data_IF_175494048727
#
_entry.id   IF_175494048727
#
_cell.length_a   1.000
_cell.length_b   1.000
_cell.length_c   1.000
_cell.angle_alpha   90.00
_cell.angle_beta   90.00
_cell.angle_gamma   90.00
#
_symmetry.space_group_name_H-M   'P 1'
#
loop_
_entity.id
_entity.type
_entity.pdbx_description
1 polymer ?
#
# COMPACT_ATOMS: atom_id res chain seq x y z
N UNK A 1 39.76 3.46 4.46
CA UNK A 1 39.26 4.74 5.26
C UNK A 1 38.25 5.17 4.20
N UNK A 2 36.98 5.30 4.23
CA UNK A 2 36.08 5.78 3.15
C UNK A 2 35.68 7.53 3.54
N UNK A 3 35.41 8.33 2.69
CA UNK A 3 34.75 9.28 2.85
C UNK A 3 33.83 9.68 2.04
N UNK A 4 32.61 10.26 2.78
CA UNK A 4 30.52 10.39 1.74
C UNK A 4 31.32 11.26 1.04
N UNK A 5 32.12 12.74 0.74
CA UNK A 5 32.38 13.03 -0.69
C UNK A 5 33.31 12.56 -1.46
N UNK A 6 33.94 11.32 -1.66
CA UNK A 6 34.73 10.30 -2.47
C UNK A 6 33.50 9.53 -3.15
N UNK A 7 32.74 9.09 -1.96
CA UNK A 7 31.68 7.99 -2.81
C UNK A 7 30.64 9.03 -3.63
N UNK A 8 30.27 10.41 -3.05
CA UNK A 8 29.41 10.95 -4.23
C UNK A 8 30.09 10.99 -5.24
N UNK A 9 31.53 11.61 -5.35
CA UNK A 9 32.55 12.10 -6.42
C UNK A 9 32.55 10.77 -7.65
N UNK A 10 32.63 9.67 -6.74
CA UNK A 10 32.60 8.35 -7.76
C UNK A 10 31.32 7.83 -8.54
N UNK A 11 30.35 8.16 -7.69
CA UNK A 11 29.14 7.87 -8.35
C UNK A 11 28.53 8.69 -9.75
N UNK A 12 28.75 10.22 -8.82
CA UNK A 12 29.14 11.32 -10.08
C UNK A 12 29.63 11.28 -11.82
N UNK A 13 30.72 10.65 -10.92
CA UNK A 13 31.66 10.90 -12.70
C UNK A 13 31.12 8.92 -13.39
N UNK A 14 29.99 8.79 -12.57
CA UNK A 14 29.32 7.02 -13.08
C UNK A 14 29.60 5.74 -12.92
N UNK A 15 30.61 5.83 -12.31
CA UNK A 15 31.48 4.55 -11.92
C UNK A 15 30.36 3.62 -10.81
N UNK A 16 30.64 1.87 -10.71
CA UNK A 16 30.06 1.56 -9.70
C UNK A 16 31.05 1.46 -8.46
N UNK A 17 29.33 1.73 -7.78
CA UNK A 17 30.26 1.67 -6.33
C UNK A 17 29.94 0.21 -6.23
N UNK A 18 30.56 -0.29 -4.56
CA UNK A 18 31.29 -1.49 -4.45
C UNK A 18 30.20 -1.51 -3.40
N UNK A 19 29.80 -2.40 -2.60
CA UNK A 19 28.82 -3.22 -1.67
C UNK A 19 29.34 -2.09 -0.51
N UNK A 20 30.30 -2.17 0.23
CA UNK A 20 31.43 -1.21 1.27
C UNK A 20 31.04 -0.17 1.11
N UNK A 21 31.31 0.58 0.21
CA UNK A 21 30.93 2.02 0.01
C UNK A 21 29.76 2.37 0.29
N UNK A 22 28.98 1.72 -0.38
CA UNK A 22 27.25 1.83 -0.03
C UNK A 22 26.82 1.41 0.94
N UNK A 23 27.70 0.39 2.14
CA UNK A 23 27.12 0.44 3.61
C UNK A 23 27.71 1.37 3.99
N UNK A 24 29.17 1.67 3.63
CA UNK A 24 29.43 2.99 4.43
C UNK A 24 28.50 3.73 4.77
N UNK A 25 28.19 4.62 3.28
CA UNK A 25 27.57 5.69 3.46
C UNK A 25 26.44 5.70 4.16
N UNK A 26 25.75 4.71 3.99
CA UNK A 26 24.08 4.34 4.38
C UNK A 26 24.07 4.30 5.99
N UNK A 27 25.18 3.63 6.81
CA UNK A 27 25.47 3.86 8.37
C UNK A 27 25.74 4.90 8.64
N UNK A 28 26.31 5.56 7.89
CA UNK A 28 26.85 6.88 8.29
C UNK A 28 25.78 7.88 7.87
N UNK A 29 24.30 7.48 7.25
CA UNK A 29 23.20 8.12 7.40
C UNK A 29 22.39 7.75 8.59
N UNK A 30 22.49 6.64 8.93
CA UNK A 30 21.82 6.37 9.95
C UNK A 30 22.06 6.92 11.54
N UNK A 31 23.73 6.39 11.53
CA UNK A 31 24.33 7.53 12.59
C UNK A 31 24.65 8.51 12.84
N UNK A 32 24.00 9.54 11.70
CA UNK A 32 24.14 10.79 11.56
C UNK A 32 25.39 11.72 11.21
N UNK A 33 26.17 10.79 10.82
CA UNK A 33 28.01 11.13 10.39
C UNK A 33 27.63 11.56 8.72
N UNK A 34 26.53 11.35 8.14
CA UNK A 34 26.23 11.81 6.81
C UNK A 34 25.29 13.04 6.77
N UNK A 35 25.72 13.96 6.27
CA UNK A 35 25.15 15.53 6.13
C UNK A 35 23.92 15.37 5.34
N UNK A 36 22.54 16.00 5.53
CA UNK A 36 21.63 16.41 4.20
C UNK A 36 22.02 16.54 2.93
N UNK A 37 22.95 17.37 3.04
CA UNK A 37 23.61 17.84 1.99
C UNK A 37 24.31 16.28 0.94
N UNK A 38 25.02 16.35 1.94
CA UNK A 38 25.78 14.94 1.08
C UNK A 38 24.57 13.82 0.71
N UNK A 39 23.32 13.51 1.87
CA UNK A 39 22.71 13.09 1.06
C UNK A 39 21.72 13.07 -0.23
N UNK A 40 21.24 14.14 -0.33
CA UNK A 40 20.97 14.84 -1.50
C UNK A 40 21.78 14.71 -2.72
N UNK A 41 23.24 15.28 -2.63
CA UNK A 41 23.94 15.18 -3.93
C UNK A 41 24.24 13.75 -4.13
N UNK A 42 24.43 12.59 -3.35
CA UNK A 42 24.50 11.20 -3.41
C UNK A 42 22.99 10.51 -4.21
N UNK A 43 21.73 11.19 -3.88
CA UNK A 43 20.78 11.09 -4.15
C UNK A 43 20.44 11.53 -5.87
N UNK A 44 20.83 12.29 -5.86
CA UNK A 44 21.03 13.67 -7.20
C UNK A 44 22.06 12.55 -7.96
N UNK A 45 23.42 11.86 -7.56
CA UNK A 45 24.03 11.22 -8.59
C UNK A 45 23.65 10.01 -9.00
N UNK A 46 22.93 9.24 -8.38
CA UNK A 46 22.19 7.88 -8.57
C UNK A 46 20.97 8.44 -9.95
N UNK A 47 20.19 9.91 -9.24
CA UNK A 47 19.15 10.28 -10.35
C UNK A 47 19.79 10.00 -11.39
N UNK A 48 20.92 10.55 -11.67
CA UNK A 48 21.43 10.98 -12.93
C UNK A 48 22.56 9.77 -14.00
N UNK A 49 22.92 8.98 -12.76
CA UNK A 49 24.20 7.27 -13.40
C UNK A 49 23.01 6.47 -13.18
N UNK A 50 22.16 6.33 -12.35
CA UNK A 50 21.19 4.96 -11.98
C UNK A 50 22.21 4.13 -10.97
N UNK A 51 21.31 3.38 -10.87
CA UNK A 51 22.52 2.09 -10.05
C UNK A 51 22.02 0.72 -11.09
N UNK A 52 23.49 0.07 -11.22
CA UNK A 52 23.28 -1.33 -11.79
C UNK A 52 22.44 -2.55 -10.37
N UNK A 53 21.94 -3.68 -11.35
CA UNK A 53 21.56 -4.21 -10.17
C UNK A 53 22.38 -4.58 -9.07
N UNK A 54 23.40 -5.26 -9.08
CA UNK A 54 24.18 -5.41 -7.81
C UNK A 54 23.96 -4.35 -6.79
N UNK A 55 24.63 -2.90 -6.87
CA UNK A 55 23.99 -1.77 -6.29
C UNK A 55 23.23 -1.44 -6.08
N UNK A 56 21.77 -1.49 -6.37
CA UNK A 56 20.66 -1.57 -6.13
C UNK A 56 20.28 -2.83 -4.86
N UNK A 57 21.03 -3.95 -5.11
CA UNK A 57 20.82 -5.15 -4.04
C UNK A 57 21.53 -4.11 -2.89
N UNK A 58 22.68 -3.68 -3.10
CA UNK A 58 23.63 -3.64 -1.78
C UNK A 58 23.17 -2.39 -1.30
N UNK A 59 22.55 -1.49 -1.77
CA UNK A 59 21.50 -0.03 -0.99
C UNK A 59 20.69 -0.44 -0.30
N UNK A 60 19.87 -1.52 -0.85
CA UNK A 60 18.58 -2.13 -0.13
C UNK A 60 18.89 -2.99 0.90
N UNK A 61 20.18 -3.96 1.01
CA UNK A 61 20.56 -4.60 2.04
C UNK A 61 20.94 -3.43 3.47
N UNK A 62 21.55 -2.68 2.57
CA UNK A 62 22.35 -1.60 3.70
C UNK A 62 21.31 -0.76 4.63
N UNK A 63 20.17 -0.48 3.59
CA UNK A 63 19.30 0.34 4.04
C UNK A 63 18.32 -0.70 5.10
N UNK A 64 18.11 -1.75 4.66
CA UNK A 64 17.47 -2.93 5.91
C UNK A 64 17.93 -2.83 7.06
N UNK A 65 19.27 -3.22 7.22
CA UNK A 65 20.73 -3.18 7.91
C UNK A 65 21.30 -2.19 8.30
N UNK A 66 20.33 -1.02 8.57
CA UNK A 66 20.48 0.15 9.70
C UNK A 66 19.82 0.40 10.42
N UNK A 67 19.20 -0.59 11.04
CA UNK A 67 18.41 -0.82 11.77
C UNK A 67 18.29 -2.30 12.62
N UNK A 68 16.90 -2.55 13.27
CA UNK A 68 16.32 -3.41 13.57
C UNK A 68 16.14 -4.39 12.21
N UNK A 69 16.38 -5.59 12.10
CA UNK A 69 16.00 -6.56 11.62
C UNK A 69 14.89 -7.74 12.30
N UNK A 70 13.78 -7.82 12.00
CA UNK A 70 13.02 -8.61 12.97
C UNK A 70 13.11 -10.15 12.71
N UNK A 71 13.23 -10.94 13.70
CA UNK A 71 13.39 -12.83 13.54
C UNK A 71 12.27 -13.35 13.85
N UNK A 72 11.57 -14.07 13.49
CA UNK A 72 10.26 -14.71 13.96
C UNK A 72 10.70 -15.90 14.63
N UNK A 73 11.45 -16.58 14.50
CA UNK A 73 12.18 -18.00 14.75
C UNK A 73 11.96 -18.56 16.29
N UNK A 74 11.80 -17.82 16.67
CA UNK A 74 10.93 -17.98 18.66
C UNK A 74 9.79 -17.58 18.17
N UNK A 75 9.20 -17.28 17.33
CA UNK A 75 7.58 -17.06 17.67
C UNK A 75 7.03 -18.73 17.03
N UNK A 76 7.40 -19.39 16.51
CA UNK A 76 7.42 -20.70 15.57
C UNK A 76 5.90 -20.59 15.52
N UNK A 77 5.38 -19.78 14.30
CA UNK A 77 4.29 -19.53 13.73
C UNK A 77 3.62 -20.89 13.19
N UNK A 78 4.42 -21.29 12.96
CA UNK A 78 3.71 -23.30 12.51
C UNK A 78 3.24 -22.67 10.65
N UNK A 79 3.48 -22.30 10.12
CA UNK A 79 3.10 -21.34 8.78
C UNK A 79 4.64 -20.62 8.07
N UNK A 80 4.60 -20.25 6.57
CA UNK A 80 5.61 -19.12 6.35
C UNK A 80 5.55 -18.14 6.67
N UNK A 81 5.81 -17.13 6.54
CA UNK A 81 5.91 -15.74 6.72
C UNK A 81 6.05 -14.58 5.78
N UNK A 82 4.89 -14.25 4.94
CA UNK A 82 4.54 -13.87 3.84
C UNK A 82 3.62 -12.38 4.01
N UNK A 83 4.04 -11.23 2.73
CA UNK A 83 3.37 -10.03 3.27
C UNK A 83 2.95 -9.66 1.56
N UNK A 84 2.06 -8.34 1.82
CA UNK A 84 2.09 -7.53 0.61
C UNK A 84 2.57 -6.20 0.82
N UNK A 85 3.27 -5.95 -0.40
CA UNK A 85 3.18 -4.38 -0.26
C UNK A 85 2.53 -3.74 -2.23
N UNK A 86 1.78 -2.36 -1.38
CA UNK A 86 1.43 -2.04 -3.18
C UNK A 86 1.89 -0.27 -2.98
N UNK A 87 1.94 0.22 -3.96
CA UNK A 87 2.95 1.33 -3.98
C UNK A 87 1.59 2.71 -4.03
N UNK A 88 0.76 2.21 -3.38
CA UNK A 88 -0.47 3.22 -3.16
C UNK A 88 -1.51 3.56 -4.03
N UNK A 89 -2.86 3.66 -4.07
CA UNK A 89 -3.76 4.18 -4.99
C UNK A 89 -4.90 4.81 -3.92
N UNK A 90 -6.35 4.75 -4.92
CA UNK A 90 -7.72 5.71 -4.19
C UNK A 90 -8.16 4.17 -4.12
N UNK A 91 -8.80 4.01 -2.82
CA UNK A 91 -9.95 3.13 -2.36
C UNK A 91 -8.74 1.83 -2.59
N UNK A 92 -7.67 1.70 -2.15
CA UNK A 92 -6.94 0.48 -2.42
C UNK A 92 -6.87 0.09 -0.91
N UNK A 93 -7.91 -0.16 -0.50
CA UNK A 93 -8.35 -1.01 0.82
C UNK A 93 -7.76 -2.83 0.99
N UNK A 94 -7.29 -3.50 -0.20
CA UNK A 94 -6.85 -4.63 -0.33
C UNK A 94 -6.11 -5.52 0.85
N UNK A 95 -5.24 -4.63 1.61
CA UNK A 95 -4.52 -4.77 2.95
C UNK A 95 -5.48 -5.72 3.84
N UNK A 96 -6.35 -4.70 4.18
CA UNK A 96 -7.38 -5.70 4.99
C UNK A 96 -8.30 -6.47 4.94
N UNK A 97 -8.68 -7.20 3.63
CA UNK A 97 -9.26 -8.27 3.49
C UNK A 97 -7.79 -9.78 3.13
N UNK A 98 -6.90 -9.08 2.59
CA UNK A 98 -5.78 -10.29 2.18
C UNK A 98 -4.90 -10.50 3.49
N UNK A 99 -4.83 -9.61 3.87
CA UNK A 99 -4.43 -10.32 5.79
C UNK A 99 -4.85 -11.41 6.14
N UNK A 100 -6.31 -10.97 6.84
CA UNK A 100 -6.72 -12.17 7.20
C UNK A 100 -7.48 -13.27 6.12
N UNK A 101 -7.37 -13.15 4.52
CA UNK A 101 -7.45 -14.43 4.13
C UNK A 101 -6.48 -15.54 3.91
N UNK A 102 -5.56 -14.78 3.76
CA UNK A 102 -4.07 -15.87 3.87
C UNK A 102 -3.71 -15.80 4.67
N UNK A 103 -4.18 -15.35 6.18
CA UNK A 103 -4.22 -15.91 7.45
C UNK A 103 -4.86 -17.42 7.57
N UNK A 104 -6.02 -17.02 7.32
CA UNK A 104 -6.88 -17.87 7.09
C UNK A 104 -7.00 -19.81 6.54
N UNK A 105 -6.01 -19.49 5.07
CA UNK A 105 -5.19 -20.15 4.43
C UNK A 105 -3.85 -20.76 5.12
N UNK A 106 -3.39 -20.45 5.75
CA UNK A 106 -2.50 -20.60 7.04
C UNK A 106 -1.00 -19.79 6.60
N UNK A 107 -0.77 -18.76 6.58
CA UNK A 107 -0.04 -17.80 6.26
C UNK A 107 0.16 -16.91 7.68
N UNK A 108 1.29 -16.35 7.82
CA UNK A 108 1.71 -15.40 8.74
C UNK A 108 2.05 -14.26 8.28
N UNK A 109 1.05 -13.04 8.24
CA UNK A 109 1.20 -11.68 7.85
C UNK A 109 1.42 -10.97 9.16
N UNK A 110 2.79 -10.41 9.51
CA UNK A 110 3.19 -9.25 10.30
C UNK A 110 3.69 -8.50 9.48
N UNK A 111 2.42 -7.53 9.01
CA UNK A 111 2.36 -6.54 7.86
C UNK A 111 2.91 -4.85 8.75
N UNK A 112 4.14 -4.11 8.32
CA UNK A 112 4.37 -3.25 8.71
C UNK A 112 3.63 -2.50 7.49
N UNK A 113 2.79 -1.40 7.33
CA UNK A 113 2.41 -0.63 6.44
C UNK A 113 2.84 0.90 6.94
N UNK A 114 2.34 1.66 6.12
CA UNK A 114 2.19 3.22 5.82
C UNK A 114 1.12 4.00 6.30
N UNK A 115 1.54 5.08 6.72
CA UNK A 115 0.60 6.47 6.69
C UNK A 115 0.44 6.47 5.02
N UNK A 116 -0.88 7.41 4.70
CA UNK A 116 -1.01 7.53 3.45
C UNK A 116 -0.09 8.72 2.66
N UNK A 117 0.23 8.77 1.74
CA UNK A 117 0.97 10.07 1.12
C UNK A 117 0.64 10.44 -0.45
N UNK A 118 0.79 11.67 -0.25
CA UNK A 118 0.01 12.17 -1.16
C UNK A 118 -1.07 12.54 -1.78
N UNK A 119 -1.99 11.90 -2.57
CA UNK A 119 -2.88 11.62 -3.19
C UNK A 119 -3.45 10.60 -3.01
N UNK A 120 -2.79 9.52 -2.02
CA UNK A 120 -3.02 7.81 -1.52
C UNK A 120 -3.82 7.41 -0.58
N UNK A 121 -4.34 6.80 -0.13
CA UNK A 121 -5.07 6.78 1.17
C UNK A 121 -3.96 5.52 2.44
N UNK A 122 -3.64 5.88 3.31
CA UNK A 122 -2.37 5.00 3.94
C UNK A 122 -3.48 3.89 4.78
N UNK A 123 -3.08 2.92 4.80
CA UNK A 123 -3.66 1.53 5.69
C UNK A 123 -3.81 2.02 7.00
N UNK A 124 -2.80 2.79 7.66
CA UNK A 124 -3.14 3.11 9.03
C UNK A 124 -4.22 4.05 9.60
N UNK A 125 -4.05 4.87 8.56
CA UNK A 125 -4.92 6.06 8.93
C UNK A 125 -6.42 5.32 8.81
N UNK A 126 -6.63 4.23 7.57
CA UNK A 126 -7.60 3.60 7.82
C UNK A 126 -7.98 2.82 9.09
N UNK A 127 -6.64 1.99 9.56
CA UNK A 127 -7.11 1.30 11.34
C UNK A 127 -7.66 2.30 12.01
N UNK A 128 -6.76 3.28 12.67
CA UNK A 128 -7.05 4.34 13.36
C UNK A 128 -8.37 4.88 13.26
N UNK A 129 -9.29 5.00 12.24
CA UNK A 129 -11.16 4.77 12.43
C UNK A 129 -11.57 3.59 13.43
N UNK A 130 -10.77 2.55 13.76
CA UNK A 130 -11.17 1.86 14.22
C UNK A 130 -10.82 2.01 16.04
N UNK A 131 -11.83 2.18 16.65
CA UNK A 131 -11.83 3.19 18.62
C UNK A 131 -10.27 1.92 19.09
N UNK A 132 -9.47 2.71 19.30
CA UNK A 132 -8.68 1.82 20.60
C UNK A 132 -7.63 1.16 19.55
N UNK A 133 -7.68 0.83 18.20
CA UNK A 133 -6.58 0.41 17.48
C UNK A 133 -5.61 0.80 17.45
N UNK A 134 -4.11 -0.05 18.11
CA UNK A 134 -2.81 0.40 18.24
C UNK A 134 -1.99 0.35 17.12
N UNK A 135 -1.98 1.13 16.24
CA UNK A 135 -0.77 0.74 15.27
C UNK A 135 0.50 1.11 15.44
N UNK A 136 0.81 0.92 17.02
CA UNK A 136 2.50 0.87 17.23
C UNK A 136 2.40 0.19 18.59
N UNK A 137 2.21 -0.97 18.54
CA UNK A 137 2.01 -1.72 19.85
C UNK A 137 3.65 -2.82 20.35
N UNK A 138 4.38 -3.14 21.04
CA UNK A 138 5.29 -3.72 21.59
C UNK A 138 5.77 -4.70 20.16
N UNK A 139 6.98 -5.09 20.04
CA UNK A 139 7.53 -6.10 19.13
C UNK A 139 6.84 -7.54 20.13
N UNK A 140 6.28 -7.55 21.32
CA UNK A 140 5.98 -8.59 21.55
C UNK A 140 4.29 -8.69 21.53
N UNK A 141 3.87 -7.82 21.82
CA UNK A 141 2.32 -7.62 21.16
C UNK A 141 1.82 -8.32 19.72
N UNK A 142 2.79 -7.31 18.98
CA UNK A 142 3.09 -7.64 17.55
C UNK A 142 2.82 -9.48 17.00
N UNK A 143 3.87 -9.68 17.50
CA UNK A 143 4.20 -11.21 17.23
C UNK A 143 3.20 -11.83 17.81
N UNK A 144 2.90 -11.62 18.85
CA UNK A 144 1.49 -12.28 19.81
C UNK A 144 0.25 -12.73 19.13
N UNK A 145 -0.14 -11.50 18.38
CA UNK A 145 -1.63 -10.89 17.40
C UNK A 145 -1.02 -11.47 16.69
N UNK A 146 0.18 -11.89 15.84
CA UNK A 146 0.32 -12.53 14.46
C UNK A 146 0.44 -13.60 14.50
N UNK A 147 0.33 -14.31 15.89
CA UNK A 147 0.54 -15.91 16.34
C UNK A 147 -0.69 -15.82 16.05
N UNK A 148 -1.54 -15.47 16.63
CA UNK A 148 -3.37 -16.04 17.71
C UNK A 148 -3.67 -15.76 16.35
N UNK A 149 -4.12 -14.26 15.71
CA UNK A 149 -4.94 -14.09 14.33
C UNK A 149 -4.35 -14.55 12.97
N UNK A 150 -3.05 -14.87 12.95
CA UNK A 150 -2.47 -15.34 11.62
C UNK A 150 -1.73 -14.06 11.03
N UNK A 151 -2.65 -12.72 11.67
CA UNK A 151 -2.13 -11.45 11.03
C UNK A 151 -2.71 -10.69 11.80
N UNK A 152 -1.45 -9.54 11.69
CA UNK A 152 -1.47 -8.09 12.35
C UNK A 152 -1.21 -7.04 11.58
N UNK A 153 -1.39 -5.90 11.42
CA UNK A 153 -1.29 -4.68 10.55
C UNK A 153 -0.73 -3.67 11.58
N UNK A 154 0.64 -3.23 11.53
CA UNK A 154 1.07 -2.21 12.48
C UNK A 154 1.87 -1.01 11.53
N UNK A 155 2.11 0.07 12.37
CA UNK A 155 3.12 1.16 11.69
C UNK A 155 4.87 0.65 11.75
N UNK A 156 5.77 1.49 11.12
CA UNK A 156 6.76 1.49 11.43
C UNK A 156 7.29 1.68 12.81
N UNK A 157 7.88 1.01 13.44
CA UNK A 157 8.64 1.21 14.92
C UNK A 157 9.77 2.07 14.68
N UNK A 158 10.80 2.78 15.69
CA UNK A 158 11.92 3.95 15.12
C UNK A 158 13.18 3.09 14.77
N UNK A 159 13.29 1.82 14.93
CA UNK A 159 14.00 1.25 14.55
C UNK A 159 14.03 0.00 13.65
N UNK A 160 12.91 0.14 12.36
CA UNK A 160 13.27 -0.47 11.02
C UNK A 160 13.60 0.86 10.08
N UNK A 161 15.19 0.07 9.22
CA UNK A 161 15.40 0.94 8.33
C UNK A 161 15.63 2.63 8.60
N UNK A 162 16.42 2.89 9.86
CA UNK A 162 16.09 4.31 10.59
C UNK A 162 16.92 5.53 9.22
N UNK A 163 17.46 4.24 8.60
CA UNK A 163 18.53 5.54 7.39
C UNK A 163 17.26 5.35 5.93
N UNK A 164 16.58 5.02 5.70
CA UNK A 164 15.28 5.33 5.14
C UNK A 164 14.75 6.39 5.17
N UNK A 165 14.08 6.76 6.71
CA UNK A 165 13.38 7.97 7.28
C UNK A 165 14.39 9.12 6.59
N UNK A 166 15.37 9.39 6.90
CA UNK A 166 16.61 10.33 6.30
C UNK A 166 16.88 10.23 5.09
N UNK A 167 17.07 9.77 4.55
CA UNK A 167 17.11 9.11 2.58
C UNK A 167 15.77 9.71 2.19
N UNK A 168 14.38 9.27 2.49
CA UNK A 168 13.03 9.92 1.94
C UNK A 168 12.88 11.35 2.38
N UNK A 169 13.16 12.00 3.44
CA UNK A 169 12.98 12.87 3.61
C UNK A 169 13.44 14.16 3.06
N UNK A 170 14.66 13.81 2.83
CA UNK A 170 15.64 14.34 1.61
C UNK A 170 15.66 14.23 0.63
N UNK A 171 15.16 13.18 -0.16
CA UNK A 171 14.25 12.70 -1.36
C UNK A 171 12.79 14.15 -1.51
N UNK A 172 12.51 13.89 -0.82
CA UNK A 172 10.90 14.81 -0.88
C UNK A 172 11.04 16.16 -1.00
N UNK A 173 12.45 16.67 -0.49
CA UNK A 173 12.46 18.06 -1.20
C UNK A 173 13.58 18.17 -1.65
N UNK A 174 14.36 17.34 -2.10
CA UNK A 174 15.25 17.67 -3.19
C UNK A 174 15.18 17.34 -4.90
N UNK A 175 13.43 16.90 -5.30
CA UNK A 175 12.98 16.53 -6.49
C UNK A 175 13.85 15.11 -6.72
N UNK A 176 14.26 14.25 -6.05
CA UNK A 176 15.00 12.88 -6.27
C UNK A 176 14.21 11.64 -5.78
N UNK A 177 13.18 12.04 -5.69
CA UNK A 177 11.97 10.78 -5.59
C UNK A 177 11.66 9.67 -6.51
N UNK A 178 11.43 10.39 -8.02
CA UNK A 178 11.07 10.06 -8.98
C UNK A 178 12.19 8.72 -9.76
N UNK A 179 12.95 7.98 -8.88
CA UNK A 179 13.91 7.00 -9.66
C UNK A 179 13.73 5.41 -8.76
N UNK A 180 13.75 5.11 -10.06
CA UNK A 180 13.30 3.45 -9.60
C UNK A 180 14.67 3.00 -8.77
N UNK A 181 15.67 3.41 -8.29
CA UNK A 181 16.68 2.73 -7.63
C UNK A 181 16.37 2.75 -6.32
N UNK A 182 16.05 4.34 -5.91
CA UNK A 182 15.98 4.96 -5.01
C UNK A 182 14.33 4.18 -4.62
N UNK A 183 13.46 4.56 -5.22
CA UNK A 183 12.05 3.72 -5.08
C UNK A 183 12.36 1.93 -4.11
N UNK A 184 12.65 1.43 -5.51
CA UNK A 184 13.30 0.03 -5.06
C UNK A 184 13.75 0.09 -3.51
N UNK A 185 14.75 0.05 -3.05
CA UNK A 185 15.80 0.20 -1.83
C UNK A 185 14.69 0.95 -0.64
N UNK A 186 14.29 1.89 -1.03
CA UNK A 186 13.07 2.52 0.16
C UNK A 186 11.91 1.67 0.40
N UNK A 187 11.47 1.03 -0.71
CA UNK A 187 9.86 -0.07 -0.28
C UNK A 187 10.65 -0.97 0.12
N UNK A 188 11.95 -1.92 -0.25
CA UNK A 188 11.92 -3.12 0.24
C UNK A 188 13.40 -2.91 0.79
N UNK A 189 13.93 -2.25 1.87
CA UNK A 189 14.39 -2.16 3.00
C UNK A 189 13.79 -2.13 4.22
N UNK A 190 12.43 -1.72 4.40
CA UNK A 190 11.49 -1.73 5.35
C UNK A 190 10.73 -3.26 5.74
N UNK A 191 10.24 -3.57 3.96
CA UNK A 191 9.99 -4.50 3.68
C UNK A 191 10.40 -5.91 4.45
N UNK A 192 12.06 -6.27 4.18
CA UNK A 192 12.54 -7.16 3.96
C UNK A 192 13.15 -7.02 5.96
N UNK A 193 13.38 -6.39 6.32
CA UNK A 193 13.18 -5.71 7.43
C UNK A 193 12.05 -6.34 8.33
N UNK A 194 11.22 -7.02 7.98
CA UNK A 194 10.32 -7.59 8.61
C UNK A 194 10.43 -8.90 8.36
N UNK A 195 11.62 -9.56 8.25
CA UNK A 195 11.95 -11.00 8.41
C UNK A 195 10.79 -11.95 7.48
N UNK A 196 10.69 -11.35 6.54
CA UNK A 196 9.84 -12.63 5.37
C UNK A 196 10.54 -13.15 4.49
N UNK A 197 9.42 -14.57 4.92
CA UNK A 197 10.09 -16.08 4.02
C UNK A 197 9.56 -14.92 2.55
N UNK A 198 8.83 -14.63 2.10
CA UNK A 198 8.07 -14.40 0.94
C UNK A 198 7.43 -12.90 0.67
N UNK A 199 6.98 -12.15 -0.38
CA UNK A 199 6.48 -10.56 -0.77
C UNK A 199 5.93 -10.74 -1.85
N UNK A 200 4.57 -10.31 -1.70
CA UNK A 200 4.09 -9.66 -3.03
C UNK A 200 3.84 -8.35 -3.26
N UNK A 201 4.40 -7.70 -4.64
CA UNK A 201 4.26 -6.38 -4.70
C UNK A 201 3.23 -6.32 -5.60
N UNK A 202 2.11 -4.95 -5.17
CA UNK A 202 1.23 -4.62 -6.28
C UNK A 202 1.54 -3.02 -6.68
N UNK A 203 2.04 -3.36 -7.66
CA UNK A 203 2.43 -2.09 -8.34
C UNK A 203 1.13 -1.74 -9.40
N UNK A 204 0.57 -0.48 -9.08
CA UNK A 204 -0.69 0.43 -9.70
C UNK A 204 0.12 0.89 -11.04
N UNK A 205 -1.08 0.39 -12.31
CA UNK A 205 -0.91 0.98 -13.39
C UNK A 205 -2.10 2.16 -13.51
N UNK A 206 -1.73 3.47 -13.96
CA UNK A 206 -2.97 4.35 -14.62
C UNK A 206 -3.17 5.74 -13.82
N UNK A 207 -4.24 6.37 -13.93
CA UNK A 207 -4.16 7.61 -13.83
C UNK A 207 -4.34 8.38 -11.94
N UNK A 208 -4.51 6.72 -11.45
CA UNK A 208 -4.08 6.97 -9.56
C UNK A 208 -2.68 6.40 -9.46
N UNK A 209 -2.21 5.69 -10.25
CA UNK A 209 -0.54 5.03 -9.95
C UNK A 209 0.40 6.05 -9.39
N UNK A 210 1.72 5.50 -9.07
CA UNK A 210 2.55 6.18 -8.42
C UNK A 210 3.28 6.46 -9.47
N UNK A 211 3.74 5.70 -10.71
CA UNK A 211 4.68 6.04 -11.72
C UNK A 211 3.86 6.40 -12.94
N UNK A 212 4.43 7.09 -14.05
CA UNK A 212 3.61 8.13 -14.83
C UNK A 212 2.71 7.15 -15.74
N UNK A 213 3.78 5.83 -16.34
CA UNK A 213 3.00 4.93 -17.27
C UNK A 213 3.34 3.66 -17.37
N UNK A 214 2.68 3.33 -17.96
CA UNK A 214 2.69 1.08 -17.85
C UNK A 214 4.09 0.85 -17.92
N UNK A 215 4.95 1.34 -18.70
CA UNK A 215 6.14 0.81 -19.09
C UNK A 215 7.21 1.56 -17.72
N UNK A 216 7.13 2.48 -17.17
CA UNK A 216 7.46 2.76 -16.11
C UNK A 216 7.17 2.18 -14.47
N UNK A 217 5.91 1.77 -14.60
CA UNK A 217 5.36 0.81 -13.26
C UNK A 217 6.05 -0.54 -13.65
N UNK A 218 5.77 -1.33 -14.84
CA UNK A 218 6.59 -2.48 -15.59
C UNK A 218 7.93 -2.47 -14.97
N UNK A 219 9.03 -1.26 -15.18
CA UNK A 219 10.18 -1.72 -14.62
C UNK A 219 10.51 -1.57 -13.40
N UNK A 220 9.70 -0.68 -13.02
CA UNK A 220 9.68 -0.86 -11.60
C UNK A 220 9.11 -1.97 -10.61
N UNK A 221 8.03 -3.02 -11.03
CA UNK A 221 8.15 -4.23 -10.68
C UNK A 221 9.27 -5.05 -10.71
N UNK A 222 9.92 -4.82 -12.20
CA UNK A 222 11.23 -5.70 -12.56
C UNK A 222 12.26 -5.64 -11.59
N UNK A 223 12.62 -4.57 -11.27
CA UNK A 223 13.55 -3.78 -10.07
C UNK A 223 13.29 -4.26 -9.03
N UNK A 224 12.04 -4.23 -8.50
CA UNK A 224 11.56 -4.91 -7.12
C UNK A 224 11.73 -6.37 -7.01
N UNK A 225 11.13 -7.09 -8.03
CA UNK A 225 11.23 -8.61 -8.02
C UNK A 225 12.81 -8.93 -7.95
N UNK A 226 13.56 -8.24 -9.21
CA UNK A 226 15.15 -8.98 -9.44
C UNK A 226 15.89 -8.05 -7.83
N UNK A 227 15.55 -7.48 -7.11
CA UNK A 227 15.96 -6.98 -5.43
C UNK A 227 16.18 -7.53 -4.74
N UNK A 228 14.53 -7.96 -4.66
CA UNK A 228 14.46 -8.35 -3.25
C UNK A 228 14.78 -10.27 -3.34
N UNK A 229 14.79 -10.65 -4.82
CA UNK A 229 15.01 -12.21 -4.64
C UNK A 229 16.82 -12.14 -4.81
N UNK A 230 17.57 -10.87 -5.06
CA UNK A 230 18.67 -11.25 -5.28
C UNK A 230 19.18 -10.53 -3.09
N UNK A 231 18.19 -10.08 -2.39
CA UNK A 231 18.10 -10.00 -1.11
C UNK A 231 18.04 -11.27 -0.46
N UNK A 232 17.89 -12.34 -1.07
CA UNK A 232 17.08 -13.15 -0.78
C UNK A 232 15.87 -13.63 -0.11
N UNK A 233 14.70 -13.06 -0.29
CA UNK A 233 13.32 -12.75 -0.16
C UNK A 233 12.82 -13.13 -1.54
N UNK A 234 11.88 -14.10 -1.25
CA UNK A 234 11.21 -14.76 -2.55
C UNK A 234 10.41 -13.56 -2.75
N UNK A 235 10.24 -13.12 -3.60
CA UNK A 235 9.22 -12.28 -4.47
C UNK A 235 8.49 -12.60 -5.74
N UNK A 236 7.48 -11.57 -6.19
CA UNK A 236 6.51 -11.64 -7.53
C UNK A 236 6.11 -10.58 -7.16
N UNK A 237 5.89 -9.64 -8.49
CA UNK A 237 4.90 -8.11 -8.42
C UNK A 237 3.67 -9.03 -9.64
N UNK A 238 2.35 -8.34 -9.39
CA UNK A 238 1.53 -7.80 -10.27
C UNK A 238 1.13 -6.34 -10.24
N UNK A 239 1.16 -5.78 -11.71
CA UNK A 239 0.20 -4.77 -12.13
C UNK A 239 -1.26 -4.82 -12.04
N UNK A 240 -1.59 -4.04 -11.23
CA UNK A 240 -3.12 -4.00 -11.26
C UNK A 240 -3.20 -2.36 -11.64
N UNK A 241 -4.91 -2.35 -12.14
CA UNK A 241 -5.54 -1.34 -12.43
C UNK A 241 -6.22 0.19 -11.06
N UNK A 242 -5.44 1.22 -11.66
CA UNK A 242 -6.03 2.10 -10.98
C UNK A 242 -6.21 3.68 -11.87
N UNK A 243 -6.78 2.86 -12.94
CA UNK A 243 -8.07 4.16 -13.68
C UNK A 243 -8.99 5.05 -13.11
N UNK A 244 -9.32 3.99 -12.02
CA UNK A 244 -10.28 4.57 -11.21
C UNK A 244 -9.96 3.66 -10.02
N UNK A 245 -11.18 4.59 -9.41
CA UNK A 245 -10.88 3.76 -7.71
C UNK A 245 -10.98 2.43 -7.38
N UNK A 246 -10.39 2.09 -6.60
CA UNK A 246 -10.00 0.03 -6.86
C UNK A 246 -11.62 -0.34 -5.97
N UNK A 247 -11.68 0.34 -4.61
CA UNK A 247 -12.98 -0.17 -3.87
C UNK A 247 -14.43 0.31 -4.61
N UNK A 248 -15.87 0.71 -3.94
CA UNK A 248 -16.51 1.25 -4.29
C UNK A 248 -16.46 2.76 -3.10
N UNK A 249 -15.27 2.31 -2.11
CA UNK A 249 -15.08 4.01 -1.17
C UNK A 249 -13.87 4.24 -1.30
N UNK A 250 -13.42 5.62 -1.01
CA UNK A 250 -12.44 6.31 -0.82
C UNK A 250 -12.15 6.84 0.16
N UNK A 251 -12.09 6.53 1.26
CA UNK A 251 -11.76 7.21 2.76
C UNK A 251 -10.73 6.59 3.82
N UNK A 252 -11.36 6.99 5.01
CA UNK A 252 -10.85 5.76 5.95
C UNK A 252 -12.13 5.04 7.04
N UNK A 253 -12.60 5.27 7.46
CA UNK A 253 -14.21 4.79 8.19
C UNK A 253 -14.61 3.80 6.87
N UNK A 254 -15.02 4.73 5.38
CA UNK A 254 -15.89 4.07 4.58
C UNK A 254 -15.44 3.07 3.97
N UNK A 255 -13.78 2.97 3.87
CA UNK A 255 -12.74 1.52 3.44
C UNK A 255 -13.03 0.73 4.51
N UNK A 256 -13.00 1.11 5.63
CA UNK A 256 -12.51 -0.03 6.83
C UNK A 256 -14.85 -1.01 6.58
N UNK A 257 -15.30 -0.07 6.22
CA UNK A 257 -16.58 -0.74 6.36
C UNK A 257 -16.83 -1.31 5.54
N UNK A 258 -16.73 -1.34 4.13
CA UNK A 258 -16.39 -2.02 3.14
C UNK A 258 -15.00 -3.03 3.08
N UNK A 259 -14.32 -3.12 3.97
CA UNK A 259 -13.56 -4.30 4.10
C UNK A 259 -14.36 -5.40 4.89
N UNK A 260 -15.02 -4.88 5.99
CA UNK A 260 -16.01 -5.42 6.88
C UNK A 260 -16.97 -6.65 5.90
N UNK A 261 -17.64 -5.74 5.28
CA UNK A 261 -18.37 -6.31 4.45
C UNK A 261 -18.57 -6.99 3.48
N UNK A 262 -17.38 -7.02 2.75
CA UNK A 262 -16.16 -7.93 1.89
C UNK A 262 -16.22 -8.93 2.39
N UNK A 263 -15.76 -9.06 3.48
CA UNK A 263 -15.41 -10.42 4.34
C UNK A 263 -16.58 -11.15 4.82
N UNK A 264 -17.49 -10.18 5.47
CA UNK A 264 -18.94 -10.92 5.82
C UNK A 264 -19.38 -11.49 4.55
N UNK A 265 -18.92 -11.30 3.22
CA UNK A 265 -20.04 -11.23 2.35
C UNK A 265 -21.59 -10.44 2.05
N UNK A 266 -21.52 -9.51 2.77
CA UNK A 266 -22.58 -8.85 2.26
C UNK A 266 -22.24 -7.98 0.80
N UNK A 267 -21.33 -7.36 0.56
CA UNK A 267 -21.23 -7.11 -0.63
C UNK A 267 -19.34 -7.45 -1.20
N UNK A 268 -19.18 -7.00 -2.23
CA UNK A 268 -17.91 -7.60 -2.96
C UNK A 268 -17.98 -6.37 -4.25
N UNK A 269 -17.05 -5.59 -4.28
CA UNK A 269 -17.16 -4.99 -5.24
C UNK A 269 -16.18 -5.83 -6.42
N UNK A 270 -16.70 -6.40 -7.51
CA UNK A 270 -15.82 -7.20 -8.59
C UNK A 270 -14.45 -6.94 -8.69
N UNK A 271 -13.80 -5.18 -9.04
CA UNK A 271 -13.10 -4.91 -9.22
C UNK A 271 -11.94 -5.52 -7.75
N UNK A 272 -12.51 -4.86 -6.81
CA UNK A 272 -11.90 -5.11 -5.54
C UNK A 272 -11.53 -6.93 -5.75
N UNK A 273 -12.40 -7.41 -5.66
CA UNK A 273 -12.15 -8.96 -5.47
C UNK A 273 -11.23 -9.27 -6.27
N UNK A 274 -11.37 -9.04 -7.43
CA UNK A 274 -10.12 -10.13 -8.37
C UNK A 274 -8.88 -9.40 -8.14
N UNK A 275 -8.66 -7.92 -7.85
CA UNK A 275 -6.88 -7.92 -7.38
C UNK A 275 -6.69 -8.41 -6.02
N UNK A 276 -7.95 -8.35 -5.09
CA UNK A 276 -7.26 -9.16 -4.06
C UNK A 276 -7.23 -10.61 -4.09
N UNK A 277 -8.04 -11.52 -4.66
CA UNK A 277 -7.93 -12.76 -5.02
C UNK A 277 -6.67 -13.12 -5.77
N UNK A 278 -5.70 -12.27 -6.84
CA UNK A 278 -5.12 -12.21 -7.14
C UNK A 278 -3.63 -12.18 -6.45
N UNK A 279 -3.83 -11.09 -5.88
CA UNK A 279 -2.38 -10.70 -4.48
C UNK A 279 -2.50 -11.84 -3.93
N UNK A 280 -3.32 -12.79 -3.44
CA UNK A 280 -3.13 -13.48 -2.10
C UNK A 280 -3.07 -15.21 -2.72
N UNK A 281 -3.79 -15.34 -4.17
CA UNK A 281 -3.03 -16.67 -4.62
C UNK A 281 -1.61 -16.17 -5.19
N UNK A 282 -1.01 -15.22 -5.63
CA UNK A 282 0.09 -15.24 -5.29
C UNK A 282 0.84 -15.34 -4.01
N UNK A 283 0.84 -15.00 -3.33
CA UNK A 283 0.73 -14.89 -2.08
C UNK A 283 1.13 -16.81 -1.21
N UNK A 284 -0.25 -17.24 -1.32
CA UNK A 284 -0.60 -18.38 -1.58
C UNK A 284 0.49 -19.85 -2.25
N UNK A 285 0.85 -19.80 -3.60
CA UNK A 285 1.90 -19.98 -4.47
C UNK A 285 3.00 -19.84 -3.93
N UNK A 286 3.49 -18.91 -3.94
CA UNK A 286 4.84 -18.65 -3.54
C UNK A 286 5.43 -18.67 -2.25
N UNK A 287 4.35 -18.94 -1.25
CA UNK A 287 4.57 -19.80 0.06
C UNK A 287 4.19 -21.15 -0.02
N UNK A 288 4.04 -21.54 -0.99
CA UNK A 288 3.99 -23.15 -1.21
C UNK A 288 2.66 -23.51 -0.02
N UNK A 289 1.67 -22.54 0.25
CA UNK A 289 0.42 -23.34 0.70
C UNK A 289 -0.65 -23.64 -0.04
N UNK A 290 -0.20 -23.63 -1.28
CA UNK A 290 -0.83 -24.01 -2.93
C UNK A 290 -0.34 -24.35 -4.01
N UNK A 291 -0.54 -25.28 -4.95
CA UNK A 291 0.38 -25.84 -5.89
C UNK A 291 0.09 -24.88 -7.28
N UNK A 292 -0.67 -24.00 -7.09
CA UNK A 292 -1.18 -23.20 -8.15
C UNK A 292 -1.77 -21.82 -7.77
N UNK A 293 -2.48 -21.13 -9.15
CA UNK A 293 -2.89 -20.11 -8.64
C UNK A 293 -4.75 -20.67 -8.78
N UNK A 294 -5.30 -21.95 -9.18
CA UNK A 294 -6.59 -22.32 -9.29
C UNK A 294 -6.66 -22.87 -8.23
N UNK A 295 -6.16 -23.66 -6.97
CA UNK A 295 -5.88 -24.24 -5.65
C UNK A 295 -5.98 -23.16 -4.91
N UNK A 296 -5.25 -21.75 -4.98
CA UNK A 296 -5.44 -21.13 -4.15
C UNK A 296 -6.61 -19.74 -4.49
N UNK A 297 -7.40 -19.78 -5.09
CA UNK A 297 -8.38 -19.10 -5.51
C UNK A 297 -9.25 -20.06 -4.62
N UNK A 298 -9.32 -21.31 -4.96
CA UNK A 298 -10.10 -22.49 -4.46
C UNK A 298 -10.46 -21.72 -2.87
N UNK A 299 -9.22 -22.22 -2.69
CA UNK A 299 -9.29 -21.82 -0.70
C UNK A 299 -9.42 -20.52 -0.81
N UNK A 300 -9.22 -19.72 -0.58
CA UNK A 300 -9.51 -18.41 -0.58
C UNK A 300 -11.17 -17.93 -1.18
N UNK A 301 -11.87 -18.58 -1.61
CA UNK A 301 -13.03 -18.63 -1.96
C UNK A 301 -13.93 -18.88 -0.35
N UNK A 302 -12.85 -20.52 -0.12
CA UNK A 302 -13.53 -21.26 0.79
C UNK A 302 -13.34 -20.17 2.33
N UNK A 303 -12.58 -19.70 1.97
CA UNK A 303 -12.05 -18.85 3.69
C UNK A 303 -13.29 -17.36 3.89
N UNK A 304 -13.35 -17.08 2.29
CA UNK A 304 -14.26 -15.82 2.88
C UNK A 304 -15.90 -16.27 2.67
N UNK A 305 -16.05 -17.44 2.15
CA UNK A 305 -17.80 -17.99 2.01
C UNK A 305 -17.65 -18.72 3.46
N UNK A 306 -17.09 -19.30 4.24
CA UNK A 306 -17.12 -20.08 5.59
C UNK A 306 -17.12 -18.92 6.94
N UNK A 307 -16.10 -17.80 6.40
CA UNK A 307 -16.41 -16.57 7.56
C UNK A 307 -15.45 -17.08 8.23
N UNK A 308 -14.34 -17.79 7.91
CA UNK A 308 -12.73 -17.55 8.57
C UNK A 308 -12.17 -16.33 8.61
N UNK A 309 -12.09 -15.42 7.58
CA UNK A 309 -11.07 -14.90 7.21
C UNK A 309 -11.59 -13.65 7.41
N UNK A 310 -13.19 -13.55 7.62
CA UNK A 310 -13.27 -12.13 8.82
C UNK A 310 -13.23 -12.29 10.22
N UNK A 311 -12.98 -13.92 10.76
CA UNK A 311 -12.89 -14.04 12.38
C UNK A 311 -11.25 -13.80 12.55
N UNK A 312 -10.35 -13.98 11.70
CA UNK A 312 -9.19 -13.37 11.34
C UNK A 312 -9.05 -12.08 11.64
N UNK A 313 -10.02 -11.45 10.73
CA UNK A 313 -9.72 -9.91 11.03
C UNK A 313 -10.47 -9.44 12.35
N UNK A 314 -11.54 -10.02 12.74
CA UNK A 314 -12.10 -9.70 14.26
C UNK A 314 -10.83 -10.12 15.53
N UNK A 315 -10.21 -11.43 15.47
CA UNK A 315 -9.03 -11.56 16.26
C UNK A 315 -7.92 -10.27 15.96
N UNK A 316 -7.56 -9.84 14.78
CA UNK A 316 -6.56 -8.85 15.01
C UNK A 316 -6.82 -7.23 15.04
N UNK A 317 -8.04 -6.88 15.28
CA UNK A 317 -8.73 -6.10 15.59
C UNK A 317 -8.37 -5.98 17.51
N UNK A 318 -9.51 -7.02 17.74
CA UNK A 318 -9.17 -6.99 18.97
C UNK A 318 -7.63 -7.09 19.83
N UNK A 319 -6.66 -8.27 19.64
CA UNK A 319 -5.75 -8.06 19.94
C UNK A 319 -4.59 -7.18 19.56
N UNK A 320 -5.13 -6.02 18.38
CA UNK A 320 -4.87 -4.83 18.81
C UNK A 320 -5.16 -3.59 19.57
N UNK A 321 -6.07 -4.16 20.41
CA UNK A 321 -6.86 -3.12 21.41
C UNK A 321 -8.20 -2.68 20.44
N UNK A 322 -8.37 -2.95 19.37
CA UNK A 322 -9.79 -2.55 19.12
C UNK A 322 -11.10 -3.22 19.86
N UNK A 323 -12.17 -2.94 19.74
CA UNK A 323 -13.48 -3.89 20.07
C UNK A 323 -13.43 -5.58 19.42
N UNK A 324 -14.10 -5.97 20.60
CA UNK A 324 -13.74 -7.53 20.50
C UNK A 324 -14.80 -7.45 19.48
N UNK A 325 -16.00 -7.22 19.49
CA UNK A 325 -17.20 -7.58 18.27
C UNK A 325 -17.55 -6.94 17.33
N UNK A 326 -16.08 -6.15 16.85
CA UNK A 326 -16.07 -4.91 15.87
C UNK A 326 -16.86 -5.46 14.28
N UNK A 327 -16.49 -7.17 14.01
CA UNK A 327 -17.15 -7.36 12.83
C UNK A 327 -18.81 -7.38 12.68
N UNK A 328 -19.17 -7.62 14.20
CA UNK A 328 -20.52 -7.82 14.17
C UNK A 328 -20.81 -5.87 14.22
N UNK A 329 -20.60 -5.19 14.64
CA UNK A 329 -21.15 -4.02 15.38
C UNK A 329 -20.19 -2.75 14.35
N UNK A 330 -19.36 -2.58 13.33
CA UNK A 330 -18.68 -2.37 13.08
C UNK A 330 -19.39 -1.03 12.74
N UNK A 331 -20.83 -0.71 12.49
CA UNK A 331 -21.24 0.56 12.21
C UNK A 331 -21.76 1.33 13.48
N UNK A 332 -21.57 0.56 14.63
CA UNK A 332 -21.90 1.56 16.32
C UNK A 332 -20.26 2.17 16.71
N UNK A 333 -19.22 1.58 15.85
CA UNK A 333 -17.92 2.06 16.53
C UNK A 333 -17.24 2.85 15.33
N UNK A 334 -17.62 2.63 14.19
CA UNK A 334 -17.51 3.62 12.88
C UNK A 334 -17.79 4.97 12.66
N UNK A 335 -17.14 5.71 13.43
CA UNK A 335 -17.82 7.60 12.63
C UNK A 335 -18.29 7.50 11.73
N UNK A 336 -19.53 8.42 11.58
CA UNK A 336 -20.28 8.84 10.66
C UNK A 336 -20.37 10.29 10.34
N UNK A 337 -20.24 10.68 9.21
CA UNK A 337 -19.54 12.11 8.38
C UNK A 337 -21.98 12.79 9.14
N UNK A 338 -21.70 13.99 9.48
CA UNK A 338 -23.32 14.44 9.59
C UNK A 338 -24.21 14.65 8.22
N UNK A 339 -23.17 14.72 7.36
CA UNK A 339 -23.92 15.41 5.83
C UNK A 339 -23.48 13.82 5.00
N UNK A 340 -24.40 12.75 4.51
CA UNK A 340 -24.64 11.75 3.64
C UNK A 340 -24.83 12.30 2.56
N UNK A 341 -24.74 12.98 1.42
CA UNK A 341 -25.66 12.91 0.24
C UNK A 341 -25.01 12.62 -1.28
N UNK A 342 -25.56 12.65 -2.31
CA UNK A 342 -25.08 12.11 -3.42
C UNK A 342 -24.92 12.98 -4.44
N UNK A 343 -23.98 12.94 -5.25
CA UNK A 343 -23.44 13.70 -6.56
C UNK A 343 -24.05 12.79 -7.62
N UNK A 344 -24.45 13.82 -8.26
CA UNK A 344 -25.30 13.55 -9.34
C UNK A 344 -23.88 13.94 -10.86
N UNK A 345 -23.99 13.76 -11.89
CA UNK A 345 -23.62 14.35 -13.15
C UNK A 345 -24.17 15.30 -13.69
N UNK A 346 -23.90 16.23 -14.08
CA UNK A 346 -24.58 17.56 -14.92
C UNK A 346 -25.08 17.37 -16.33
N UNK A 347 -24.33 15.79 -16.98
CA UNK A 347 -25.02 15.54 -17.95
C UNK A 347 -25.29 13.67 -17.77
N UNK A 348 -25.98 13.16 -18.44
CA UNK A 348 -26.62 11.95 -18.49
C UNK A 348 -25.56 11.46 -19.73
N UNK A 349 -25.02 9.95 -19.69
CA UNK A 349 -23.98 9.38 -20.57
C UNK A 349 -23.03 8.52 -20.06
N UNK A 350 -22.16 7.98 -20.42
CA UNK A 350 -21.49 6.91 -20.18
C UNK A 350 -19.94 6.97 -19.27
N UNK A 351 -19.63 7.06 -17.98
CA UNK A 351 -18.37 7.64 -17.26
C UNK A 351 -17.21 7.00 -18.29
N UNK A 352 -16.75 7.45 -18.88
CA UNK A 352 -15.76 7.08 -19.87
C UNK A 352 -14.09 7.49 -19.58
N UNK A 353 -14.10 8.16 -18.52
CA UNK A 353 -12.69 8.08 -17.66
C UNK A 353 -12.84 8.97 -16.46
N UNK A 354 -11.29 8.89 -15.60
CA UNK A 354 -11.60 8.87 -13.79
C UNK A 354 -10.52 9.59 -14.17
N UNK A 355 -9.87 10.89 -13.22
CA UNK A 355 -8.56 11.25 -12.88
C UNK A 355 -8.57 10.69 -10.89
N UNK A 356 -8.31 9.51 -11.16
CA UNK A 356 -7.98 8.93 -9.62
C UNK A 356 -7.11 9.48 -8.95
N UNK A 357 -6.11 10.67 -9.33
CA UNK A 357 -5.07 11.09 -8.35
C UNK A 357 -6.58 12.86 -7.82
N UNK A 358 -7.28 12.94 -8.61
CA UNK A 358 -7.97 14.34 -8.25
C UNK A 358 -8.59 13.70 -7.14
N UNK A 359 -9.29 12.49 -7.61
CA UNK A 359 -10.42 12.04 -6.60
C UNK A 359 -9.28 12.06 -5.05
N UNK A 360 -7.95 11.17 -5.32
CA UNK A 360 -7.42 11.49 -4.20
C UNK A 360 -7.54 12.63 -3.46
N UNK A 361 -6.84 13.54 -3.98
CA UNK A 361 -6.70 15.24 -3.44
C UNK A 361 -7.82 15.53 -3.23
N UNK A 362 -9.12 15.25 -3.18
CA UNK A 362 -10.50 15.35 -2.94
C UNK A 362 -10.84 15.11 -1.63
N UNK A 363 -10.19 13.80 -1.27
CA UNK A 363 -10.20 13.06 0.02
C UNK A 363 -9.71 14.04 1.09
N UNK A 364 -8.53 14.54 0.76
CA UNK A 364 -7.27 14.99 1.36
C UNK A 364 -7.98 16.85 1.80
N UNK A 365 -8.69 17.15 0.49
CA UNK A 365 -8.82 18.25 1.20
C UNK A 365 -9.95 18.80 1.48
N UNK A 366 -10.58 17.34 1.65
CA UNK A 366 -11.98 17.31 2.80
C UNK A 366 -11.44 17.17 4.26
N UNK A 367 -10.34 16.79 4.29
CA UNK A 367 -9.44 16.27 5.28
C UNK A 367 -9.66 14.75 5.89
N UNK A 368 -9.94 13.67 5.07
CA UNK A 368 -9.74 12.54 5.09
C UNK A 368 -8.09 12.13 4.81
N UNK A 369 -7.45 13.09 4.15
CA UNK A 369 -5.82 12.91 4.61
C UNK A 369 -5.17 14.26 5.10
N UNK A 370 -3.56 14.12 5.25
CA UNK A 370 -2.83 15.22 5.41
C UNK A 370 -2.14 16.22 4.36
N UNK A 371 -2.17 17.14 4.40
CA UNK A 371 -1.16 18.32 4.13
C UNK A 371 -0.27 18.52 4.26
N UNK A 372 0.20 18.11 5.37
CA UNK A 372 1.37 18.18 5.92
C UNK A 372 1.22 17.08 6.97
N UNK A 373 2.79 16.53 7.48
CA UNK A 373 2.84 15.27 8.82
C UNK A 373 1.94 15.52 9.81
N UNK A 374 1.83 16.80 10.61
CA UNK A 374 1.01 17.18 11.45
C UNK A 374 -0.65 17.18 11.42
N UNK A 375 -1.44 17.57 10.82
CA UNK A 375 -2.65 17.20 10.47
C UNK A 375 -3.38 16.12 10.88
N UNK A 376 -3.78 16.21 11.25
CA UNK A 376 -5.21 15.45 12.54
C UNK A 376 -6.21 14.81 11.11
N UNK A 377 -6.63 13.76 11.25
CA UNK A 377 -7.60 13.34 9.95
C UNK A 377 -8.55 13.15 10.98
N UNK A 378 -9.91 13.23 9.66
CA UNK A 378 -11.17 13.53 10.17
C UNK A 378 -11.64 11.54 9.32
N UNK A 379 -11.60 10.78 10.05
CA UNK A 379 -12.41 9.42 9.74
C UNK A 379 -13.04 9.56 8.98
N UNK A 380 -14.41 9.97 9.50
CA UNK A 380 -15.88 10.11 8.88
C UNK A 380 -16.12 10.58 7.30
N UNK A 381 -14.93 11.04 7.00
CA UNK A 381 -14.95 11.69 5.66
C UNK A 381 -14.60 10.80 4.61
N UNK A 382 -15.49 11.09 3.26
CA UNK A 382 -14.85 10.49 2.13
C UNK A 382 -15.99 10.19 1.07
N UNK A 383 -15.79 9.18 0.00
CA UNK A 383 -16.35 8.52 -0.82
C UNK A 383 -17.14 7.27 -0.78
N UNK A 384 -18.55 6.89 -0.56
CA UNK A 384 -19.04 5.33 -1.22
C UNK A 384 -19.93 5.55 -2.21
N UNK A 385 -20.66 4.12 -2.65
CA UNK A 385 -20.95 4.01 -3.84
C UNK A 385 -20.58 4.91 -5.35
N UNK A 386 -19.08 4.80 -5.27
CA UNK A 386 -18.87 4.97 -6.70
C UNK A 386 -19.10 4.40 -7.87
N UNK A 387 -19.86 5.26 -8.72
CA UNK A 387 -20.17 4.82 -10.32
C UNK A 387 -18.47 4.57 -10.56
N UNK A 388 -18.46 3.36 -11.60
CA UNK A 388 -17.35 2.64 -12.16
C UNK A 388 -17.19 3.53 -13.86
N UNK A 389 -16.36 3.10 -14.51
CA UNK A 389 -15.60 3.29 -15.59
C UNK A 389 -16.92 2.21 -16.58
N UNK A 390 -17.58 2.67 -17.91
CA UNK A 390 -18.08 1.94 -18.42
C UNK A 390 -19.90 2.49 -18.26
N UNK A 391 -20.59 2.57 -16.85
CA UNK A 391 -21.18 2.61 -16.03
C UNK A 391 -21.86 3.94 -16.52
N UNK A 392 -23.61 4.00 -16.61
CA UNK A 392 -24.41 5.12 -16.69
C UNK A 392 -24.34 6.16 -15.64
N UNK A 393 -23.93 7.46 -15.73
CA UNK A 393 -24.21 8.73 -15.12
C UNK A 393 -25.25 9.28 -15.36
N UNK A 394 -26.60 9.36 -14.68
CA UNK A 394 -27.82 9.95 -14.60
C UNK A 394 -28.69 10.39 -13.45
N UNK A 395 -30.16 10.87 -13.91
CA UNK A 395 -30.27 11.73 -12.49
C UNK A 395 -30.82 10.86 -11.64
N UNK A 396 -30.75 9.06 -11.65
CA UNK A 396 -30.95 8.23 -10.40
C UNK A 396 -29.75 7.96 -10.10
N UNK A 397 -28.44 7.82 -10.90
CA UNK A 397 -27.26 6.80 -10.61
C UNK A 397 -26.03 8.38 -10.22
N UNK A 398 -26.07 8.28 -8.90
CA UNK A 398 -24.59 9.19 -8.59
C UNK A 398 -23.35 8.99 -9.22
N UNK A 399 -22.33 9.71 -8.93
CA UNK A 399 -21.23 9.64 -9.19
C UNK A 399 -20.88 8.12 -8.06
N UNK A 400 -20.52 9.19 -6.88
CA UNK A 400 -20.41 8.81 -5.44
C UNK A 400 -21.29 9.41 -4.69
N UNK A 401 -21.39 8.87 -3.36
CA UNK A 401 -22.05 9.30 -2.30
C UNK A 401 -21.34 9.72 -1.65
N UNK A 402 -21.30 11.48 -0.97
CA UNK A 402 -20.34 11.98 0.06
C UNK A 402 -20.55 12.05 1.29
N UNK A 403 -19.45 11.75 2.03
CA UNK A 403 -19.53 11.76 3.62
C UNK A 403 -18.56 13.18 3.81
N UNK A 404 -19.78 13.74 4.65
CA UNK A 404 -19.02 15.98 4.75
C UNK A 404 -19.29 16.22 5.80
N UNK A 405 -18.69 16.89 6.83
CA UNK A 405 -18.73 17.72 7.68
C UNK A 405 -20.09 18.79 7.95
N UNK A 406 -19.72 19.55 6.74
CA UNK A 406 -20.41 20.93 6.47
C UNK A 406 -20.99 20.95 4.87
N UNK A 407 -21.64 21.49 4.66
CA UNK A 407 -22.67 21.79 3.58
C UNK A 407 -21.58 22.23 2.06
N UNK A 408 -20.84 23.34 2.55
CA UNK A 408 -19.59 23.73 2.27
C UNK A 408 -18.84 22.85 2.03
N UNK A 409 -18.51 21.90 2.71
CA UNK A 409 -17.39 21.28 2.26
C UNK A 409 -18.02 19.88 1.12
N UNK A 410 -19.19 19.56 1.46
CA UNK A 410 -20.08 18.75 0.65
C UNK A 410 -19.55 19.46 -0.96
N UNK A 411 -20.33 20.47 -1.33
CA UNK A 411 -19.98 21.36 -2.63
C UNK A 411 -18.81 21.44 -3.01
N UNK A 412 -17.76 21.66 -2.34
CA UNK A 412 -16.57 21.98 -2.85
C UNK A 412 -15.85 20.34 -3.32
N UNK A 413 -16.17 19.36 -2.64
CA UNK A 413 -16.09 17.95 -2.98
C UNK A 413 -16.81 17.40 -4.05
N UNK A 414 -18.03 17.85 -4.10
CA UNK A 414 -19.24 17.44 -5.31
C UNK A 414 -18.63 18.25 -7.06
N UNK A 415 -17.61 19.18 -6.26
CA UNK A 415 -17.46 19.72 -7.59
C UNK A 415 -15.84 19.07 -8.28
N UNK A 416 -15.60 19.06 -7.23
CA UNK A 416 -14.22 18.35 -7.47
C UNK A 416 -14.58 17.13 -8.32
N UNK A 417 -15.22 16.27 -7.71
CA UNK A 417 -15.74 14.69 -8.20
C UNK A 417 -16.23 14.61 -9.59
N UNK A 418 -17.34 15.95 -10.05
CA UNK A 418 -17.86 16.23 -11.35
C UNK A 418 -16.33 16.63 -12.55
N UNK A 419 -15.64 17.20 -12.07
CA UNK A 419 -13.96 17.48 -12.62
C UNK A 419 -13.17 16.33 -12.62
N UNK A 420 -13.30 15.54 -11.69
CA UNK A 420 -12.23 14.47 -11.97
C UNK A 420 -12.85 13.30 -12.86
N UNK A 421 -14.17 12.90 -13.02
CA UNK A 421 -15.57 12.25 -13.94
C UNK A 421 -15.61 12.65 -14.95
N UNK A 422 -15.06 11.92 -16.22
CA UNK A 422 -15.35 12.47 -17.18
C UNK A 422 -16.56 11.64 -17.75
N UNK A 423 -17.64 12.32 -18.07
CA UNK A 423 -19.25 11.80 -18.84
C UNK A 423 -19.31 11.96 -20.14
N UNK A 424 -19.57 11.03 -21.05
CA UNK A 424 -19.62 11.02 -22.81
C UNK A 424 -18.56 10.37 -23.06
N UNK A 425 -18.89 10.41 -24.39
CA UNK A 425 -17.83 9.68 -25.07
C UNK A 425 -17.58 8.09 -24.83
N UNK A 426 -16.36 7.50 -25.75
CA UNK A 426 -16.20 6.23 -26.13
C UNK A 426 -15.21 5.30 -24.94
N UNK A 427 -15.84 4.16 -24.05
CA UNK A 427 -15.46 3.52 -23.29
C UNK A 427 -14.57 2.39 -23.91
N UNK A 428 -13.32 2.24 -23.08
CA UNK A 428 -12.88 0.73 -23.73
C UNK A 428 -12.40 0.33 -22.33
N UNK A 429 -12.86 -1.02 -22.00
CA UNK A 429 -13.02 -2.27 -20.69
C UNK A 429 -11.13 -2.13 -21.17
N UNK A 430 -10.30 -2.06 -19.49
CA UNK A 430 -9.16 -2.35 -19.21
C UNK A 430 -8.97 -3.74 -18.08
N UNK A 431 -8.15 -4.44 -18.10
CA UNK A 431 -7.88 -5.59 -17.08
C UNK A 431 -7.62 -5.32 -15.51
N UNK A 432 -8.50 -5.58 -14.72
CA UNK A 432 -7.75 -5.37 -13.35
C UNK A 432 -6.96 -5.61 -13.10
N UNK A 433 -6.17 -6.63 -13.32
CA UNK A 433 -4.80 -7.20 -13.45
C UNK A 433 -4.45 -7.40 -14.37
N UNK A 434 -3.18 -7.10 -15.28
CA UNK A 434 -2.65 -6.52 -16.48
C UNK A 434 -1.41 -7.83 -16.86
N UNK A 435 -0.80 -8.12 -15.72
CA UNK A 435 0.29 -9.29 -15.77
C UNK A 435 1.11 -9.35 -14.52
N UNK A 436 1.48 -10.32 -14.02
CA UNK A 436 2.22 -10.97 -13.36
C UNK A 436 3.99 -10.73 -13.87
N UNK A 437 4.78 -10.82 -12.61
CA UNK A 437 6.31 -10.66 -12.68
C UNK A 437 6.62 -11.15 -11.71
N UNK A 438 7.60 -12.50 -12.27
CA UNK A 438 8.24 -13.49 -11.11
C UNK A 438 9.82 -13.69 -11.63
N UNK A 439 10.70 -14.25 -10.92
CA UNK A 439 11.78 -14.18 -10.87
C UNK A 439 12.42 -14.60 -12.16
N UNK A 440 12.09 -15.33 -13.06
CA UNK A 440 12.43 -15.75 -14.31
C UNK A 440 11.76 -14.87 -15.60
N UNK A 441 11.38 -13.94 -15.09
CA UNK A 441 11.16 -12.59 -15.68
C UNK A 441 11.88 -11.67 -15.93
N UNK A 442 13.04 -12.06 -15.17
CA UNK A 442 13.96 -10.28 -14.54
C UNK A 442 15.23 -10.97 -14.96
#
# INVERSE_FOLDING_TARGET
MYLPQEIIRKKRDGEVLTSDEINFFIQGVANNTVSEGQIAAFAMTIFFNEMTMPERIALTCAMRDSGMVIDWSHMNFGGPIVDKHSTGGVGDVTSLMLGPMVAACGGFVPMISGRGLGHTGGTLDKLEAIPGYNITPSNEVFGQVTKDAGVAIIGQTGDLAPADKRVYATRDITATVDNISLITASILSKKLAAGLESLVMDVKVGSGAFMPTYQASEELAKSIVAVANGAGTKNTAILTDMNQVLASSAGNAVEVREAVRFLTGEYRNPRLLEVTLASCAEMLVLAKLAKDSEEANAKLMEVLDNGKAAECFGKMVAGLGGPADFVANYDNYLEKAQIIKPVFAEQNGVVSAMDTRAIGMAVVSMGGGRRVATDEIDYAVGFDQFIRLGEVADANTPLAMIHARSEEQWQEAAKALRNAIQIGGEYTPTPNVYCQIRAEDV
#
